data_IF_633647558469
#
_entry.id   IF_633647558469
#
_cell.length_a   1.000
_cell.length_b   1.000
_cell.length_c   1.000
_cell.angle_alpha   90.00
_cell.angle_beta   90.00
_cell.angle_gamma   90.00
#
_symmetry.space_group_name_H-M   'P 1'
#
loop_
_entity.id
_entity.type
_entity.pdbx_description
1 polymer ?
#
# COMPACT_ATOMS: atom_id res chain seq x y z
N UNK A 1 4.54 -15.08 -5.86
CA UNK A 1 4.22 -14.67 -7.33
C UNK A 1 4.81 -13.66 -7.73
N UNK A 2 5.01 -14.00 -8.81
CA UNK A 2 6.13 -12.86 -9.47
C UNK A 2 5.52 -11.26 -9.96
N UNK A 3 5.96 -10.23 -9.88
CA UNK A 3 5.93 -9.04 -10.55
C UNK A 3 5.43 -9.18 -11.73
N UNK A 4 4.46 -8.72 -12.34
CA UNK A 4 4.41 -8.62 -13.78
C UNK A 4 5.49 -8.16 -14.57
N UNK A 5 5.23 -8.83 -16.01
CA UNK A 5 6.53 -8.34 -17.07
C UNK A 5 6.85 -7.21 -16.69
N UNK A 6 6.41 -5.89 -16.48
CA UNK A 6 6.32 -4.57 -16.24
C UNK A 6 7.17 -4.06 -15.23
N UNK A 7 7.70 -5.37 -14.60
CA UNK A 7 8.25 -5.41 -13.14
C UNK A 7 9.29 -6.10 -13.07
N UNK A 8 10.07 -6.41 -13.99
CA UNK A 8 11.02 -7.71 -14.71
C UNK A 8 12.56 -7.12 -14.61
N UNK A 9 13.46 -6.72 -13.57
CA UNK A 9 14.69 -6.28 -14.14
C UNK A 9 15.17 -7.07 -15.16
N UNK A 10 16.14 -6.51 -16.07
CA UNK A 10 17.07 -6.77 -16.97
C UNK A 10 17.16 -6.27 -18.76
N UNK A 11 16.56 -5.48 -19.03
CA UNK A 11 15.91 -4.35 -20.09
C UNK A 11 15.42 -2.94 -19.52
N UNK A 12 16.24 -2.23 -20.55
CA UNK A 12 16.47 -0.60 -20.54
C UNK A 12 14.74 -0.84 -20.14
N UNK A 13 14.00 0.32 -19.05
CA UNK A 13 12.60 0.44 -18.86
C UNK A 13 11.76 1.11 -19.82
N UNK A 14 10.86 1.01 -20.49
CA UNK A 14 9.57 1.63 -21.15
C UNK A 14 10.16 2.88 -20.98
N UNK A 15 9.95 3.64 -21.96
CA UNK A 15 9.84 5.46 -22.08
C UNK A 15 8.91 5.89 -22.16
N UNK A 16 8.26 6.93 -21.81
CA UNK A 16 7.07 7.61 -22.38
C UNK A 16 6.88 7.90 -24.02
N UNK A 17 5.89 8.08 -24.62
CA UNK A 17 6.21 8.82 -25.52
C UNK A 17 5.08 9.80 -25.57
N UNK A 18 4.40 10.06 -24.65
CA UNK A 18 3.69 10.87 -23.89
C UNK A 18 4.55 12.35 -24.11
N UNK A 19 3.73 13.40 -24.56
CA UNK A 19 3.90 14.78 -24.08
C UNK A 19 3.55 15.23 -23.03
N UNK A 20 4.16 15.82 -22.38
CA UNK A 20 3.39 15.95 -21.08
C UNK A 20 1.78 17.10 -21.10
N UNK A 21 0.90 16.51 -20.34
CA UNK A 21 -0.30 17.23 -20.18
C UNK A 21 -0.04 18.09 -19.74
N UNK A 22 0.05 20.05 -20.11
CA UNK A 22 0.13 21.10 -19.92
C UNK A 22 1.03 21.34 -18.76
N UNK A 23 2.35 21.90 -18.62
CA UNK A 23 2.99 22.76 -18.10
C UNK A 23 3.58 22.35 -16.66
N UNK A 24 3.99 21.12 -16.85
CA UNK A 24 4.86 20.81 -15.26
C UNK A 24 6.20 21.53 -15.52
N UNK A 25 6.12 22.84 -14.79
CA UNK A 25 7.31 23.78 -15.44
C UNK A 25 8.57 22.96 -14.52
N UNK A 26 8.95 21.87 -13.55
CA UNK A 26 9.67 21.69 -13.07
C UNK A 26 10.28 20.25 -13.21
N UNK A 27 9.74 19.90 -13.88
CA UNK A 27 10.48 18.27 -14.66
C UNK A 27 12.32 18.62 -14.77
N UNK A 28 12.57 17.89 -14.21
CA UNK A 28 14.05 17.53 -14.39
C UNK A 28 14.28 16.06 -14.91
N UNK A 29 14.19 15.61 -16.26
CA UNK A 29 14.80 14.79 -16.53
C UNK A 29 16.45 14.65 -17.40
N UNK A 30 16.69 13.36 -16.87
CA UNK A 30 18.42 12.83 -17.49
C UNK A 30 18.20 12.01 -18.75
N UNK A 31 19.47 12.29 -19.19
CA UNK A 31 19.85 11.05 -20.19
C UNK A 31 19.17 9.12 -20.53
N UNK A 32 19.54 9.13 -19.36
CA UNK A 32 18.99 7.71 -18.49
C UNK A 32 17.79 7.34 -18.53
N UNK A 33 16.82 8.83 -18.69
CA UNK A 33 15.50 8.41 -18.64
C UNK A 33 14.60 9.10 -16.95
N UNK A 34 15.65 8.63 -16.13
CA UNK A 34 15.59 9.57 -14.45
C UNK A 34 14.92 10.63 -15.07
N UNK A 35 13.93 10.88 -13.93
CA UNK A 35 12.82 12.20 -13.93
C UNK A 35 12.52 12.36 -12.49
N UNK A 36 12.63 13.74 -12.18
CA UNK A 36 12.35 14.58 -10.67
C UNK A 36 10.92 15.50 -11.28
N UNK A 37 10.29 15.79 -10.32
CA UNK A 37 8.86 16.91 -10.24
C UNK A 37 8.78 17.41 -9.21
N UNK A 38 9.09 18.52 -8.59
CA UNK A 38 8.56 19.31 -7.18
C UNK A 38 7.81 20.41 -7.93
N UNK A 39 6.58 20.40 -6.98
CA UNK A 39 5.80 20.94 -7.14
C UNK A 39 5.29 21.89 -5.86
N UNK A 40 4.87 23.49 -5.29
CA UNK A 40 5.14 24.39 -4.62
C UNK A 40 3.76 24.94 -4.81
N UNK A 41 2.61 24.73 -4.26
CA UNK A 41 1.52 25.13 -4.18
C UNK A 41 0.82 25.67 -3.03
N UNK A 42 0.35 26.94 -2.83
CA UNK A 42 -0.19 27.21 -1.30
C UNK A 42 0.19 26.59 -0.25
N UNK A 43 1.34 26.03 -0.07
CA UNK A 43 1.76 25.29 1.11
C UNK A 43 1.80 23.82 1.61
N UNK A 44 1.54 23.35 -0.28
CA UNK A 44 1.44 21.68 -0.30
C UNK A 44 3.37 22.26 -1.00
N UNK A 45 4.05 21.05 -0.66
CA UNK A 45 4.66 20.78 -1.46
C UNK A 45 4.70 19.14 -1.77
N UNK A 46 4.80 18.96 -2.94
CA UNK A 46 4.76 17.46 -3.68
C UNK A 46 6.27 17.13 -5.00
N UNK A 47 6.88 16.53 -4.12
CA UNK A 47 8.21 15.90 -5.01
C UNK A 47 8.12 14.14 -5.36
N UNK A 48 8.31 14.03 -6.75
CA UNK A 48 8.21 12.70 -6.99
C UNK A 48 10.13 12.42 -7.80
N UNK A 49 10.51 11.34 -7.21
CA UNK A 49 11.75 11.50 -8.13
C UNK A 49 11.40 9.85 -8.62
N UNK A 50 11.88 9.44 -9.89
CA UNK A 50 12.12 8.10 -10.58
C UNK A 50 13.27 7.96 -10.85
N UNK A 51 13.85 6.69 -10.65
CA UNK A 51 15.15 6.15 -11.19
C UNK A 51 14.53 5.99 -12.23
N UNK A 52 15.90 5.37 -12.92
CA UNK A 52 16.13 5.05 -14.27
C UNK A 52 15.73 3.47 -14.50
N UNK A 53 15.56 2.34 -13.30
CA UNK A 53 14.85 1.21 -13.12
C UNK A 53 13.80 1.24 -13.07
N UNK A 54 13.05 2.51 -12.71
CA UNK A 54 11.56 2.59 -12.57
C UNK A 54 10.81 2.63 -10.62
N UNK A 55 11.69 2.70 -10.15
CA UNK A 55 11.81 2.62 -8.85
C UNK A 55 11.66 4.35 -8.77
N UNK A 56 10.86 3.98 -7.58
CA UNK A 56 10.47 5.72 -7.41
C UNK A 56 9.54 6.37 -5.99
N UNK A 57 10.36 7.21 -5.55
CA UNK A 57 9.65 8.02 -4.14
C UNK A 57 8.99 9.13 -4.61
N UNK A 58 7.89 9.35 -3.35
CA UNK A 58 7.05 10.36 -3.70
C UNK A 58 7.32 10.97 -1.96
N UNK A 59 7.37 12.25 -2.21
CA UNK A 59 6.94 13.54 -0.63
C UNK A 59 6.25 14.44 -0.90
N UNK A 60 5.24 13.98 -0.11
CA UNK A 60 4.15 15.47 0.42
C UNK A 60 4.14 15.99 1.70
N UNK A 61 4.24 16.89 1.42
CA UNK A 61 4.25 17.92 2.49
C UNK A 61 2.97 19.09 2.59
N UNK A 62 1.84 19.16 3.27
CA UNK A 62 1.17 20.06 3.57
C UNK A 62 1.02 21.03 4.56
N UNK A 63 0.20 22.05 4.57
CA UNK A 63 0.58 23.52 5.09
C UNK A 63 -0.11 23.03 6.41
N UNK A 64 -0.53 22.30 6.77
CA UNK A 64 -1.09 21.81 8.30
C UNK A 64 0.25 20.75 9.28
N UNK A 65 1.23 20.90 8.82
CA UNK A 65 2.25 19.49 9.18
C UNK A 65 1.84 18.33 8.51
N UNK A 66 1.04 18.00 7.92
CA UNK A 66 0.83 16.30 7.62
C UNK A 66 1.68 16.09 6.67
N UNK A 67 2.79 14.96 6.46
CA UNK A 67 3.41 14.49 5.67
C UNK A 67 3.17 12.98 5.48
N UNK A 68 3.43 12.89 3.87
CA UNK A 68 3.29 11.72 3.45
C UNK A 68 4.41 11.32 2.69
N UNK A 69 4.96 10.34 2.91
CA UNK A 69 6.36 9.69 2.29
C UNK A 69 6.14 7.98 1.53
N UNK A 70 5.73 8.07 -0.06
CA UNK A 70 5.77 6.55 -0.45
C UNK A 70 7.53 6.23 -1.36
N UNK A 71 8.03 5.12 -1.11
CA UNK A 71 9.25 4.46 -1.17
C UNK A 71 8.37 3.09 -2.16
N UNK A 72 8.83 2.98 -3.62
CA UNK A 72 8.58 1.74 -4.43
C UNK A 72 10.29 1.03 -5.07
N UNK A 73 10.00 0.05 -4.08
CA UNK A 73 11.93 -1.12 -4.95
C UNK A 73 11.84 -1.74 -6.02
N UNK A 74 12.77 -1.78 -5.81
CA UNK A 74 12.59 -3.08 -7.03
C UNK A 74 12.56 -4.01 -7.50
N UNK A 75 12.08 -4.52 -6.37
CA UNK A 75 11.33 -6.09 -6.15
C UNK A 75 9.98 -5.86 -5.85
N UNK A 76 9.40 -4.58 -6.11
CA UNK A 76 8.21 -3.64 -6.18
C UNK A 76 7.50 -3.69 -4.35
N UNK A 77 8.27 -4.58 -3.76
CA UNK A 77 8.05 -3.92 -2.31
C UNK A 77 7.62 -2.56 -2.12
N UNK A 78 7.08 -1.81 -1.21
CA UNK A 78 6.81 -0.54 -0.93
C UNK A 78 7.02 -0.05 0.76
N UNK A 79 6.80 0.89 0.85
CA UNK A 79 6.80 1.88 2.27
C UNK A 79 5.93 2.97 2.37
N UNK A 80 4.97 3.32 2.98
CA UNK A 80 4.51 4.17 3.21
C UNK A 80 4.35 4.83 4.32
N UNK A 81 4.74 6.39 4.78
CA UNK A 81 4.67 6.83 6.03
C UNK A 81 3.76 7.92 5.73
N UNK A 82 2.79 8.08 6.61
CA UNK A 82 1.63 8.95 6.68
C UNK A 82 1.88 9.65 8.26
N UNK A 83 2.11 10.94 8.13
CA UNK A 83 2.05 11.51 9.40
C UNK A 83 1.15 12.87 9.69
N UNK A 84 0.37 13.23 10.75
CA UNK A 84 -0.64 14.48 10.88
C UNK A 84 -0.04 15.14 12.35
N UNK A 85 -0.78 15.75 12.80
CA UNK A 85 -0.26 16.59 14.18
C UNK A 85 -0.80 15.81 15.19
N UNK A 86 -1.26 14.56 15.18
CA UNK A 86 -1.95 13.70 16.02
C UNK A 86 -1.54 12.05 15.87
N UNK A 87 -0.71 11.90 14.89
CA UNK A 87 -0.76 9.90 14.88
C UNK A 87 0.56 10.03 13.30
N UNK A 88 1.21 9.12 13.82
CA UNK A 88 1.93 8.27 12.35
C UNK A 88 1.30 6.85 12.41
N UNK A 89 1.17 6.46 10.66
CA UNK A 89 0.92 5.31 10.05
C UNK A 89 2.18 4.92 9.82
N UNK A 90 2.66 4.00 9.50
CA UNK A 90 3.62 3.08 8.78
C UNK A 90 2.93 1.78 8.15
N UNK A 91 3.33 1.65 6.62
CA UNK A 91 2.70 0.77 5.80
C UNK A 91 3.59 0.53 4.80
N UNK A 92 4.34 -1.43 4.66
CA UNK A 92 5.30 -2.01 4.77
C UNK A 92 4.60 -3.20 3.89
N UNK A 93 4.98 -3.17 2.76
CA UNK A 93 4.25 -4.30 2.06
C UNK A 93 5.74 -4.72 0.97
N UNK A 94 6.07 -6.22 1.43
CA UNK A 94 7.32 -7.21 1.13
C UNK A 94 6.78 -7.73 -0.46
N UNK A 95 7.62 -7.96 -1.11
CA UNK A 95 7.59 -8.30 -2.68
C UNK A 95 6.90 -9.65 -2.44
N UNK A 96 6.79 -10.97 -1.57
CA UNK A 96 5.54 -11.89 -1.54
C UNK A 96 4.38 -11.33 -1.22
N UNK A 97 3.94 -10.09 -1.18
CA UNK A 97 2.71 -9.71 -1.15
C UNK A 97 2.45 -9.54 0.23
N UNK A 98 2.93 -10.18 1.72
CA UNK A 98 2.82 -9.93 2.69
C UNK A 98 3.04 -8.41 3.76
N UNK A 99 2.64 -8.20 4.22
CA UNK A 99 2.65 -6.63 5.15
C UNK A 99 2.37 -6.45 6.13
N UNK A 100 2.84 -5.42 6.91
CA UNK A 100 2.75 -4.76 8.37
C UNK A 100 2.22 -3.19 8.27
N UNK A 101 1.04 -2.97 9.23
CA UNK A 101 0.67 -1.71 9.38
C UNK A 101 0.93 -1.63 11.34
N UNK A 102 1.83 -0.48 10.96
CA UNK A 102 1.91 0.09 12.46
C UNK A 102 1.17 1.29 12.77
N UNK A 103 0.69 1.65 13.72
CA UNK A 103 -0.29 3.18 13.92
C UNK A 103 0.33 3.39 15.39
N UNK A 104 0.61 5.02 15.45
CA UNK A 104 1.01 5.42 16.43
C UNK A 104 0.98 6.45 16.29
N UNK A 105 -0.04 6.70 17.79
CA UNK A 105 -0.49 8.08 18.40
C UNK A 105 0.00 8.89 19.13
N UNK A 106 -0.08 10.30 19.12
CA UNK A 106 0.60 10.85 20.33
C UNK A 106 0.40 10.52 21.50
N UNK A 107 1.10 11.11 22.99
CA UNK A 107 1.37 10.47 24.21
C UNK A 107 0.69 9.79 24.87
N UNK A 108 -1.18 9.84 24.57
CA UNK A 108 -2.04 9.42 24.79
C UNK A 108 -2.57 7.77 24.30
N UNK A 109 -2.58 7.77 22.80
CA UNK A 109 -2.61 6.80 21.68
C UNK A 109 -1.81 5.50 22.54
N UNK A 110 -2.72 4.33 22.68
CA UNK A 110 -2.13 2.80 22.75
C UNK A 110 -1.38 2.48 21.03
N UNK A 111 -0.42 2.45 20.91
CA UNK A 111 0.02 2.15 19.65
C UNK A 111 -0.72 0.60 18.87
N UNK A 112 -0.88 1.01 17.32
CA UNK A 112 -1.67 -0.51 16.34
C UNK A 112 -0.90 -0.56 16.15
N UNK A 113 -0.99 -2.48 15.42
CA UNK A 113 -0.31 -2.72 14.76
C UNK A 113 -1.07 -3.81 13.67
N UNK A 114 -0.95 -4.27 12.63
CA UNK A 114 -1.74 -5.25 12.11
C UNK A 114 -0.23 -5.83 11.16
N UNK A 115 -0.23 -7.24 11.02
CA UNK A 115 0.73 -8.12 10.38
C UNK A 115 0.31 -9.05 9.23
N UNK A 116 0.57 -9.03 8.32
CA UNK A 116 -0.20 -10.33 7.65
C UNK A 116 1.56 -11.23 7.45
N UNK A 117 0.82 -12.79 7.41
CA UNK A 117 2.16 -13.62 7.33
C UNK A 117 1.86 -14.31 6.02
N UNK A 118 2.92 -14.75 5.49
CA UNK A 118 3.25 -15.96 4.13
C UNK A 118 2.21 -16.63 4.37
N UNK A 119 2.14 -17.29 5.68
CA UNK A 119 0.86 -18.63 5.99
C UNK A 119 -0.70 -18.13 5.50
N UNK A 120 -1.06 -16.58 5.57
CA UNK A 120 -1.92 -16.38 5.30
C UNK A 120 -2.47 -16.14 6.88
N UNK A 121 -1.77 -16.20 8.08
CA UNK A 121 -2.26 -16.28 9.54
C UNK A 121 -1.63 -14.50 9.66
N UNK A 122 -2.83 -13.57 10.36
CA UNK A 122 -2.42 -12.74 10.32
C UNK A 122 -3.03 -12.22 11.94
N UNK A 123 -2.03 -10.86 12.72
CA UNK A 123 -2.54 -10.39 13.94
C UNK A 123 -2.44 -8.79 14.05
N UNK A 124 -3.80 -8.40 14.84
CA UNK A 124 -4.11 -6.64 14.55
C UNK A 124 -4.18 -6.92 16.27
N UNK A 125 -3.15 -5.82 16.55
CA UNK A 125 -3.18 -5.62 18.30
C UNK A 125 -4.22 -3.49 18.02
N UNK A 126 -5.29 -3.87 18.11
CA UNK A 126 -6.18 -3.16 17.88
C UNK A 126 -6.26 -1.97 19.57
N UNK A 127 -6.88 -0.60 19.48
CA UNK A 127 -7.02 0.00 20.31
C UNK A 127 -7.69 -0.67 21.25
N UNK A 128 -7.37 0.00 22.51
CA UNK A 128 -8.38 -0.56 23.52
C UNK A 128 -7.96 -2.11 23.85
N UNK A 129 -7.24 -2.69 24.23
CA UNK A 129 -6.63 -4.04 24.94
C UNK A 129 -7.44 -5.37 24.19
N UNK A 130 -7.29 -5.06 23.15
CA UNK A 130 -7.69 -6.67 22.09
C UNK A 130 -6.68 -7.23 20.93
N UNK A 131 -6.40 -8.35 20.99
CA UNK A 131 -5.34 -8.60 20.29
C UNK A 131 -6.92 -9.90 19.23
N UNK A 132 -6.52 -9.42 18.08
CA UNK A 132 -7.57 -10.05 16.49
C UNK A 132 -6.32 -11.13 16.25
N UNK A 133 -6.53 -12.55 16.42
CA UNK A 133 -5.31 -13.31 15.59
C UNK A 133 -6.30 -13.69 14.99
N UNK A 134 -5.84 -13.88 13.26
CA UNK A 134 -6.62 -14.65 12.12
C UNK A 134 -5.73 -15.70 11.57
N UNK A 135 -6.31 -16.44 11.17
CA UNK A 135 -6.14 -17.63 10.51
C UNK A 135 -5.93 -17.80 8.76
N UNK A 136 -5.20 -19.04 8.19
CA UNK A 136 -6.18 -18.90 6.92
C UNK A 136 -7.31 -19.62 6.28
N UNK A 137 -7.87 -19.77 7.21
CA UNK A 137 -8.90 -20.60 6.81
C UNK A 137 -10.36 -19.42 6.89
N UNK A 138 -9.75 -18.34 6.80
CA UNK A 138 -10.84 -17.00 6.46
C UNK A 138 -11.07 -16.64 8.25
N UNK A 139 -10.95 -17.41 9.38
CA UNK A 139 -11.46 -17.37 10.36
C UNK A 139 -10.80 -16.55 11.05
N UNK A 140 -11.26 -15.60 12.08
CA UNK A 140 -10.67 -14.66 13.26
C UNK A 140 -11.41 -14.65 14.71
N UNK A 141 -10.47 -14.88 15.63
CA UNK A 141 -10.62 -14.57 16.71
C UNK A 141 -10.10 -13.47 17.63
N UNK A 142 -11.39 -12.87 18.47
CA UNK A 142 -10.86 -11.53 19.03
C UNK A 142 -10.72 -11.84 20.28
N UNK A 143 -9.19 -11.61 21.31
CA UNK A 143 -9.46 -11.68 22.10
C UNK A 143 -8.99 -10.21 23.28
N UNK A 144 -10.03 -10.28 24.81
CA UNK A 144 -9.95 -9.28 25.49
C UNK A 144 -8.77 -9.79 26.22
N UNK A 145 -7.41 -8.80 26.07
CA UNK A 145 -6.41 -9.01 26.81
C UNK A 145 -6.62 -8.41 28.40
N UNK A 146 -7.65 -7.88 28.72
CA UNK A 146 -7.76 -7.69 30.04
C UNK A 146 -8.81 -8.66 31.03
N UNK A 147 -9.71 -8.95 30.08
CA UNK A 147 -10.97 -10.50 30.37
C UNK A 147 -10.56 -12.18 30.56
N UNK A 148 -9.26 -11.74 29.38
CA UNK A 148 -9.18 -12.66 28.54
C UNK A 148 -9.82 -14.01 27.75
N UNK A 149 -11.20 -13.48 27.87
CA UNK A 149 -12.33 -13.46 26.70
C UNK A 149 -11.98 -13.35 24.91
N UNK A 150 -12.74 -14.71 24.54
CA UNK A 150 -12.65 -14.62 22.99
C UNK A 150 -14.01 -15.19 22.59
N UNK A 151 -13.60 -14.44 21.24
CA UNK A 151 -15.09 -14.61 20.20
C UNK A 151 -14.82 -14.71 19.41
N UNK A 152 -15.34 -15.12 18.08
CA UNK A 152 -15.28 -14.79 16.66
C UNK A 152 -15.67 -13.34 16.04
N UNK A 153 -15.15 -12.76 15.41
CA UNK A 153 -14.92 -11.54 14.37
C UNK A 153 -16.72 -11.50 13.81
N UNK A 154 -17.23 -10.68 14.04
CA UNK A 154 -18.27 -10.03 13.22
C UNK A 154 -18.52 -9.19 12.08
N UNK A 155 -18.97 -10.11 11.38
CA UNK A 155 -18.51 -9.17 10.04
C UNK A 155 -18.17 -7.90 10.01
N UNK A 156 -18.99 -6.85 11.19
CA UNK A 156 -18.76 -5.39 11.47
C UNK A 156 -17.44 -5.07 11.50
N UNK A 157 -16.93 -6.28 12.39
CA UNK A 157 -15.30 -5.54 12.89
C UNK A 157 -14.52 -6.56 12.11
N UNK A 158 -14.42 -7.25 11.20
CA UNK A 158 -13.91 -7.74 9.88
C UNK A 158 -13.47 -6.16 8.65
N UNK A 159 -14.27 -5.47 9.11
CA UNK A 159 -14.41 -4.66 8.05
C UNK A 159 -13.59 -3.33 8.63
N UNK A 160 -13.42 -3.24 10.38
CA UNK A 160 -12.49 -2.14 10.78
C UNK A 160 -11.22 -2.48 11.38
N UNK A 161 -11.01 -3.89 10.53
CA UNK A 161 -9.38 -4.32 10.57
C UNK A 161 -8.21 -3.04 9.44
N UNK A 162 -7.89 -2.91 9.96
CA UNK A 162 -6.83 -2.02 8.94
C UNK A 162 -6.18 -2.50 8.13
N UNK A 163 -6.14 -2.40 6.89
CA UNK A 163 -5.13 -3.21 6.04
C UNK A 163 -4.86 -2.19 4.80
N UNK A 164 -3.72 -2.72 3.74
CA UNK A 164 -3.39 -1.65 3.14
C UNK A 164 -4.47 -1.23 1.80
N UNK A 165 -5.61 -2.05 2.02
CA UNK A 165 -6.14 -1.94 0.52
C UNK A 165 -7.12 -0.64 0.12
N UNK A 166 -6.45 1.02 0.70
CA UNK A 166 -6.46 1.99 -0.13
C UNK A 166 -5.55 2.50 -0.55
N UNK A 167 -4.20 1.54 -0.76
CA UNK A 167 -3.01 1.64 -1.51
C UNK A 167 -2.58 0.40 -2.20
N UNK A 168 -3.65 -0.60 -2.95
CA UNK A 168 -3.32 -1.10 -3.72
C UNK A 168 -2.95 -0.80 -5.34
N UNK A 169 -2.77 -1.69 -5.73
CA UNK A 169 -1.89 -1.00 -7.41
C UNK A 169 -2.78 -0.05 -8.39
N UNK A 170 -3.89 0.02 -8.51
CA UNK A 170 -4.64 1.36 -8.87
C UNK A 170 -4.86 2.20 -7.96
N UNK A 171 -4.61 2.26 -6.99
CA UNK A 171 -4.54 3.64 -6.10
C UNK A 171 -3.30 4.22 -5.94
N UNK A 172 -2.17 3.47 -5.89
CA UNK A 172 -1.01 4.46 -5.90
C UNK A 172 -0.63 5.10 -6.88
N UNK A 173 -0.77 4.82 -8.43
CA UNK A 173 -0.39 5.17 -9.64
C UNK A 173 -1.02 6.12 -9.61
N UNK A 174 -2.68 6.14 -9.75
CA UNK A 174 -3.92 7.23 -9.68
C UNK A 174 -4.00 8.42 -8.42
N UNK A 175 -3.25 8.00 -6.79
CA UNK A 175 -3.05 8.81 -6.25
C UNK A 175 -2.03 9.76 -6.35
N UNK A 176 -0.85 9.56 -7.01
CA UNK A 176 0.35 10.64 -7.46
C UNK A 176 0.09 10.76 -9.02
N UNK A 177 -1.14 10.54 -9.65
CA UNK A 177 -1.14 10.59 -11.09
C UNK A 177 0.15 10.72 -11.87
N UNK A 178 1.06 9.37 -11.54
CA UNK A 178 2.34 9.31 -11.96
C UNK A 178 1.93 9.36 -14.00
N UNK A 179 0.94 8.80 -14.25
CA UNK A 179 1.09 8.70 -15.56
C UNK A 179 0.45 9.53 -16.27
N UNK A 180 -0.04 10.92 -15.98
CA UNK A 180 -0.11 12.29 -15.97
C UNK A 180 0.82 13.16 -16.14
N UNK A 181 1.97 12.76 -15.31
CA UNK A 181 3.63 13.37 -15.08
C UNK A 181 4.85 12.81 -15.44
N UNK A 182 4.63 11.66 -16.31
CA UNK A 182 5.45 11.09 -16.54
C UNK A 182 5.97 11.68 -18.31
N UNK A 183 7.25 12.67 -18.28
CA UNK A 183 7.89 13.41 -19.13
C UNK A 183 7.89 12.36 -20.84
N UNK A 184 8.07 13.05 -21.70
CA UNK A 184 8.41 12.39 -23.14
C UNK A 184 10.16 12.35 -22.63
N UNK A 185 10.07 10.94 -22.90
CA UNK A 185 11.60 9.97 -22.67
C UNK A 185 12.09 9.36 -21.45
N UNK A 186 10.86 9.83 -20.58
CA UNK A 186 10.99 9.80 -19.06
C UNK A 186 10.28 8.30 -19.11
N UNK A 187 11.46 7.87 -17.84
CA UNK A 187 11.55 6.00 -17.16
C UNK A 187 9.97 5.89 -16.86
N UNK A 188 8.86 4.92 -17.38
CA UNK A 188 8.16 5.16 -16.94
C UNK A 188 8.07 3.90 -15.47
N UNK A 189 7.54 4.39 -14.33
CA UNK A 189 7.49 3.92 -13.11
C UNK A 189 7.32 2.37 -12.83
N UNK A 190 8.18 1.77 -11.74
CA UNK A 190 7.30 0.45 -11.26
C UNK A 190 6.08 0.19 -10.75
N UNK A 191 5.05 -0.82 -10.92
CA UNK A 191 4.01 -0.95 -10.47
C UNK A 191 4.40 -1.37 -8.85
N UNK A 192 3.53 -0.88 -8.11
CA UNK A 192 4.03 -1.68 -6.70
C UNK A 192 3.20 -2.43 -6.41
N UNK A 193 3.74 -3.68 -5.48
CA UNK A 193 3.35 -4.93 -5.79
C UNK A 193 1.82 -4.87 -4.62
N UNK A 194 0.93 -5.64 -5.13
CA UNK A 194 -0.33 -5.62 -4.20
C UNK A 194 0.06 -6.70 -2.82
N UNK A 195 -0.95 -6.00 -2.04
CA UNK A 195 -0.98 -6.58 -1.01
C UNK A 195 -2.28 -7.86 -0.82
N UNK A 196 -1.59 -8.85 -0.07
CA UNK A 196 -2.21 -10.01 0.26
C UNK A 196 -3.25 -8.88 0.60
N UNK A 197 -4.49 -10.28 0.64
CA UNK A 197 -5.90 -10.03 1.34
C UNK A 197 -5.26 -10.96 2.60
N UNK A 198 -6.22 -10.74 3.61
CA UNK A 198 -6.51 -11.13 5.37
C UNK A 198 -6.77 -12.62 4.95
N UNK A 199 -6.22 -13.55 5.84
CA UNK A 199 -6.59 -14.62 5.06
C UNK A 199 -5.87 -15.79 4.63
N UNK A 200 -4.99 -14.74 3.70
CA UNK A 200 -4.47 -15.15 1.99
C UNK A 200 -3.58 -16.26 1.98
N UNK A 201 -3.14 -17.48 2.24
CA UNK A 201 -1.47 -17.91 2.28
C UNK A 201 -0.91 -17.44 0.45
N UNK A 202 0.36 -17.11 0.68
CA UNK A 202 1.48 -16.92 -0.58
C UNK A 202 1.50 -17.64 -1.37
N UNK A 203 0.98 -18.73 -1.13
CA UNK A 203 1.36 -20.07 -1.54
C UNK A 203 -0.40 -20.68 -2.35
N UNK A 204 -1.52 -19.54 -2.31
CA UNK A 204 -2.85 -19.64 -2.53
C UNK A 204 -3.13 -18.83 -3.27
N UNK A 205 -1.89 -17.48 -3.27
CA UNK A 205 -2.87 -16.56 -4.19
C UNK A 205 -1.95 -16.17 -5.00
N UNK A 206 -3.17 -17.13 -6.61
CA UNK A 206 -2.68 -16.95 -7.61
C UNK A 206 -3.28 -15.52 -8.50
N UNK A 207 -2.84 -14.54 -8.29
CA UNK A 207 -4.09 -13.64 -9.32
C UNK A 207 -4.51 -13.62 -10.45
N UNK A 208 -5.65 -13.75 -10.15
CA UNK A 208 -6.62 -13.49 -11.56
C UNK A 208 -7.21 -14.89 -11.67
N UNK A 209 -6.98 -15.82 -10.78
CA UNK A 209 -7.89 -17.10 -10.35
C UNK A 209 -9.59 -16.79 -10.08
N UNK A 210 -10.29 -17.79 -9.98
CA UNK A 210 -11.54 -17.17 -9.61
C UNK A 210 -11.54 -17.97 -8.30
N UNK A 211 -10.80 -18.54 -7.45
CA UNK A 211 -10.44 -19.13 -5.84
C UNK A 211 -10.12 -17.38 -5.34
N UNK A 212 -8.82 -16.78 -6.10
CA UNK A 212 -8.42 -15.23 -5.35
C UNK A 212 -9.66 -14.61 -5.46
N UNK A 213 -10.07 -14.07 -6.86
CA UNK A 213 -11.26 -13.21 -6.36
C UNK A 213 -12.97 -13.55 -5.71
N UNK A 214 -12.86 -14.71 -5.44
CA UNK A 214 -13.51 -15.21 -4.40
C UNK A 214 -13.31 -14.85 -2.95
N UNK A 215 -12.06 -15.57 -2.69
CA UNK A 215 -11.32 -15.53 -1.20
C UNK A 215 -11.46 -13.46 -1.00
N UNK A 216 -10.81 -12.73 -1.83
CA UNK A 216 -11.16 -11.71 -1.88
C UNK A 216 -12.80 -11.20 -1.07
N UNK A 217 -13.64 -11.46 -2.14
CA UNK A 217 -14.83 -11.03 -1.86
C UNK A 217 -16.09 -11.39 -0.55
N UNK A 218 -15.49 -12.92 -0.46
CA UNK A 218 -15.80 -13.24 0.91
C UNK A 218 -15.48 -12.49 2.24
N UNK A 219 -13.83 -12.70 2.55
CA UNK A 219 -13.13 -11.92 3.43
C UNK A 219 -13.70 -10.63 3.39
N UNK A 220 -13.50 -9.44 2.23
CA UNK A 220 -14.40 -8.13 2.00
C UNK A 220 -15.83 -8.04 2.81
N UNK A 221 -16.31 -9.08 2.47
CA UNK A 221 -18.10 -9.12 2.57
C UNK A 221 -18.46 -8.44 1.48
N UNK A 222 -17.88 -8.18 0.23
CA UNK A 222 -18.64 -7.89 -0.79
C UNK A 222 -19.33 -8.87 -1.74
N UNK A 223 -19.14 -10.19 -0.95
CA UNK A 223 -20.58 -11.01 -1.40
C UNK A 223 -21.78 -10.65 -0.12
N UNK A 224 -22.47 -9.70 -1.10
CA UNK A 224 -24.09 -9.56 -0.31
C UNK A 224 -24.62 -11.57 -0.79
N UNK A 225 -24.31 -11.84 0.53
CA UNK A 225 -25.50 -13.19 0.45
C UNK A 225 -26.95 -13.04 -0.11
N UNK A 226 -27.26 -13.15 -1.49
CA UNK A 226 -28.71 -12.69 -1.71
C UNK A 226 -29.49 -13.77 -0.45
N UNK A 227 -30.05 -13.21 0.24
CA UNK A 227 -31.10 -13.66 1.03
C UNK A 227 -31.97 -14.76 0.73
#
# INVERSE_FOLDING_TARGET
MGLTDDNKVGTSRPRSDQKPLDSTKNVKLKDDGSWTVEENNNGRTESVSVNADGTFQVKNKNSEDSTEEFTLNADGSWEKIEKDSSSEQKTHVNADGTWTIEKKYGSEGSPEKVEMRSDGSWESTERANAVITGKPDGTAIKKNTKLGEEKPLTPLEWKMVTTPKDHDEGSIADTYKLDEIVPENGVIPLKPRKSLPLGMPVKEAVPGTDEYKHATAELEGILLTDE
#
